data_IF_131512629489
#
_entry.id   IF_131512629489
#
_cell.length_a   1.000
_cell.length_b   1.000
_cell.length_c   1.000
_cell.angle_alpha   90.00
_cell.angle_beta   90.00
_cell.angle_gamma   90.00
#
_symmetry.space_group_name_H-M   'P 1'
#
loop_
_entity.id
_entity.type
_entity.pdbx_description
1 polymer ?
#
# COMPACT_ATOMS: atom_id res chain seq x y z
N UNK A 1 13.85 -8.14 -22.42
CA UNK A 1 13.42 -10.08 -22.65
C UNK A 1 11.95 -10.44 -21.67
N UNK A 2 11.52 -11.12 -23.00
CA UNK A 2 10.37 -12.06 -22.26
C UNK A 2 10.48 -12.84 -21.26
N UNK A 3 9.68 -12.95 -20.00
CA UNK A 3 9.86 -13.39 -19.04
C UNK A 3 8.85 -14.59 -19.02
N UNK A 4 8.55 -15.88 -18.42
CA UNK A 4 8.05 -16.76 -18.36
C UNK A 4 7.55 -16.72 -16.56
N UNK A 5 6.05 -17.62 -16.82
CA UNK A 5 5.97 -17.68 -15.23
C UNK A 5 6.50 -18.93 -14.81
N UNK A 6 7.17 -19.11 -13.42
CA UNK A 6 7.74 -20.25 -12.60
C UNK A 6 6.52 -20.91 -12.79
N UNK A 7 7.42 -22.35 -12.96
CA UNK A 7 6.99 -23.58 -13.01
C UNK A 7 6.35 -24.02 -11.56
N UNK A 8 5.33 -24.32 -11.40
CA UNK A 8 4.29 -24.78 -10.42
C UNK A 8 5.75 -25.86 -9.53
N UNK A 9 5.76 -26.84 -10.26
CA UNK A 9 7.20 -27.82 -10.05
C UNK A 9 7.97 -28.28 -10.74
N UNK A 10 9.60 -28.04 -9.98
CA UNK A 10 10.97 -28.31 -11.29
C UNK A 10 11.67 -29.68 -10.87
N UNK A 11 11.11 -30.56 -10.49
CA UNK A 11 12.33 -31.80 -10.23
C UNK A 11 13.68 -31.50 -10.59
N UNK A 12 14.09 -30.86 -12.42
CA UNK A 12 15.42 -31.27 -12.46
C UNK A 12 15.83 -29.64 -12.05
N UNK A 13 15.66 -29.24 -11.55
CA UNK A 13 16.57 -28.07 -11.19
C UNK A 13 17.51 -28.00 -10.33
N UNK A 14 18.71 -27.70 -10.70
CA UNK A 14 19.85 -27.48 -10.26
C UNK A 14 20.64 -26.10 -9.50
N UNK A 15 19.37 -25.25 -9.52
CA UNK A 15 19.65 -24.26 -9.35
C UNK A 15 20.27 -23.51 -7.62
N UNK A 16 21.31 -23.34 -7.56
CA UNK A 16 21.82 -23.40 -6.20
C UNK A 16 21.17 -21.97 -5.15
N UNK A 17 21.36 -21.70 -3.99
CA UNK A 17 21.10 -20.44 -3.28
C UNK A 17 21.45 -19.63 -3.32
N UNK A 18 22.71 -19.27 -3.99
CA UNK A 18 23.58 -18.19 -4.92
C UNK A 18 22.56 -17.95 -6.24
N UNK A 19 22.32 -18.84 -7.07
CA UNK A 19 21.72 -18.27 -7.73
C UNK A 19 20.53 -18.16 -8.18
N UNK A 20 20.27 -18.07 -6.96
CA UNK A 20 18.49 -17.37 -7.25
C UNK A 20 18.58 -16.24 -7.31
N UNK A 21 16.95 -15.78 -8.61
CA UNK A 21 17.07 -14.86 -8.96
C UNK A 21 15.33 -14.14 -8.28
N UNK A 22 15.25 -12.99 -8.73
CA UNK A 22 13.65 -12.24 -7.99
C UNK A 22 12.70 -13.13 -8.86
N UNK A 23 13.16 -12.20 -10.38
CA UNK A 23 12.54 -13.02 -11.80
C UNK A 23 13.86 -13.76 -12.69
N UNK A 24 13.10 -14.52 -13.58
CA UNK A 24 13.54 -15.24 -14.56
C UNK A 24 15.12 -16.35 -13.71
N UNK A 25 14.92 -16.71 -12.73
CA UNK A 25 15.71 -17.89 -12.26
C UNK A 25 14.71 -19.47 -12.82
N UNK A 26 15.39 -19.93 -11.89
CA UNK A 26 15.18 -21.70 -12.24
C UNK A 26 14.88 -22.73 -10.91
N UNK A 27 13.99 -22.25 -10.04
CA UNK A 27 14.10 -22.65 -8.81
C UNK A 27 13.16 -24.16 -8.96
N UNK A 28 13.30 -24.95 -7.97
CA UNK A 28 12.49 -26.28 -7.92
C UNK A 28 10.96 -26.07 -7.52
N UNK A 29 10.75 -24.60 -7.31
CA UNK A 29 9.86 -24.54 -6.83
C UNK A 29 9.38 -24.56 -5.23
N UNK A 30 10.13 -25.17 -4.42
CA UNK A 30 9.79 -25.91 -3.20
C UNK A 30 10.60 -24.52 -2.12
N UNK A 31 9.89 -24.31 -0.91
CA UNK A 31 10.34 -23.32 -0.41
C UNK A 31 11.40 -23.76 1.02
N UNK A 32 12.38 -24.04 0.06
CA UNK A 32 13.40 -24.56 1.02
C UNK A 32 13.94 -23.13 2.36
N UNK A 33 13.68 -22.68 3.07
CA UNK A 33 13.65 -21.43 3.97
C UNK A 33 14.97 -21.93 4.74
N UNK A 34 16.08 -22.93 4.64
CA UNK A 34 16.91 -23.00 5.67
C UNK A 34 18.02 -22.81 5.20
N UNK A 35 17.86 -22.17 4.14
CA UNK A 35 18.57 -21.31 2.58
C UNK A 35 18.16 -20.49 2.20
N UNK A 36 18.35 -19.60 2.62
CA UNK A 36 18.08 -18.18 2.12
C UNK A 36 18.83 -17.03 1.28
N UNK A 37 18.78 -16.36 0.38
CA UNK A 37 19.33 -15.78 -0.88
C UNK A 37 19.41 -14.53 -0.47
N UNK A 38 17.93 -13.95 0.12
CA UNK A 38 17.40 -12.52 0.39
C UNK A 38 16.95 -12.47 1.93
N UNK A 39 17.95 -12.46 2.68
CA UNK A 39 17.96 -12.13 4.00
C UNK A 39 16.63 -11.00 4.49
N UNK A 40 16.80 -10.34 3.68
CA UNK A 40 15.76 -8.88 3.94
C UNK A 40 14.30 -9.31 3.81
N UNK A 41 13.86 -10.47 3.08
CA UNK A 41 12.82 -10.98 2.77
C UNK A 41 12.32 -11.98 3.99
N UNK A 42 13.16 -12.86 4.35
CA UNK A 42 13.15 -13.54 5.96
C UNK A 42 12.52 -12.54 7.01
N UNK A 43 13.40 -11.77 7.17
CA UNK A 43 12.93 -10.78 7.86
C UNK A 43 12.11 -9.75 7.92
N UNK A 44 11.46 -9.16 6.86
CA UNK A 44 9.87 -8.60 6.16
C UNK A 44 9.08 -9.61 6.63
N UNK A 45 9.15 -11.20 6.19
CA UNK A 45 7.85 -11.58 5.91
C UNK A 45 8.09 -12.19 7.58
N UNK A 46 8.96 -12.05 8.78
CA UNK A 46 8.45 -12.50 10.18
C UNK A 46 8.01 -11.08 10.75
N UNK A 47 8.26 -9.97 10.34
CA UNK A 47 7.73 -8.43 10.94
C UNK A 47 6.34 -9.01 10.34
N UNK A 48 5.52 -8.83 9.17
CA UNK A 48 4.48 -8.70 8.79
C UNK A 48 3.42 -10.01 9.40
N UNK A 49 4.22 -11.46 9.89
CA UNK A 49 3.68 -12.76 10.70
C UNK A 49 3.15 -12.21 12.13
N UNK A 50 4.25 -11.10 13.00
CA UNK A 50 4.61 -10.59 14.15
C UNK A 50 2.90 -9.16 14.43
N UNK A 51 2.87 -8.56 13.11
CA UNK A 51 1.99 -7.70 13.05
C UNK A 51 0.40 -8.28 12.87
N UNK A 52 0.17 -9.37 12.51
CA UNK A 52 -1.56 -9.89 12.53
C UNK A 52 -2.41 -8.87 13.42
N UNK A 53 -3.23 -9.09 12.85
CA UNK A 53 -4.39 -8.69 13.49
C UNK A 53 -5.31 -8.93 12.75
N UNK A 54 -6.51 -8.21 13.31
CA UNK A 54 -8.19 -8.75 12.97
C UNK A 54 -9.14 -7.68 12.75
N UNK A 55 -10.32 -7.56 12.28
CA UNK A 55 -11.06 -5.99 12.01
C UNK A 55 -12.03 -6.26 14.06
N UNK A 56 -12.20 -7.54 14.44
CA UNK A 56 -12.88 -7.67 15.59
C UNK A 56 -12.59 -7.07 16.44
N UNK A 57 -11.07 -6.82 16.98
CA UNK A 57 -10.13 -5.94 17.61
C UNK A 57 -10.27 -4.33 18.08
N UNK A 58 -11.34 -4.40 17.05
CA UNK A 58 -11.19 -2.79 16.69
C UNK A 58 -12.58 -2.68 17.26
N UNK A 59 -13.90 -1.49 18.10
CA UNK A 59 -14.82 -1.55 18.44
C UNK A 59 -15.36 -0.61 17.27
N UNK A 60 -16.38 -0.40 16.21
CA UNK A 60 -17.01 0.65 15.67
C UNK A 60 -18.03 0.84 16.24
N UNK A 61 -18.64 0.92 17.59
CA UNK A 61 -19.94 1.06 18.32
C UNK A 61 -20.01 3.05 18.43
N UNK A 62 -19.11 3.65 18.35
CA UNK A 62 -18.83 5.25 18.58
C UNK A 62 -19.10 5.74 17.39
N UNK A 63 -18.43 4.93 16.03
CA UNK A 63 -18.32 5.54 14.66
C UNK A 63 -20.04 5.42 13.97
N UNK A 64 -20.70 4.59 14.47
CA UNK A 64 -22.29 4.79 13.59
C UNK A 64 -23.13 5.72 14.20
N UNK A 65 -22.37 6.23 15.99
CA UNK A 65 -23.05 7.10 16.17
C UNK A 65 -22.70 8.95 15.74
N UNK A 66 -21.08 8.48 15.60
CA UNK A 66 -20.58 9.95 15.24
C UNK A 66 -20.73 10.14 13.46
N UNK A 67 -20.70 9.09 12.82
CA UNK A 67 -21.57 8.99 11.49
C UNK A 67 -22.37 10.17 10.69
N UNK A 68 -23.50 9.85 11.74
CA UNK A 68 -24.73 10.25 12.08
C UNK A 68 -23.97 11.57 12.25
N UNK A 69 -23.70 12.51 13.21
CA UNK A 69 -23.38 13.48 13.26
C UNK A 69 -22.38 14.34 12.18
N UNK A 70 -21.82 13.51 11.47
CA UNK A 70 -20.97 14.13 10.53
C UNK A 70 -21.80 15.33 9.98
N UNK A 71 -20.67 16.56 8.81
CA UNK A 71 -21.74 17.03 8.49
C UNK A 71 -21.75 16.60 6.92
N UNK A 72 -22.64 16.91 5.71
CA UNK A 72 -22.82 16.46 4.47
C UNK A 72 -21.24 16.25 4.10
N UNK A 73 -20.40 17.07 3.97
CA UNK A 73 -18.95 17.36 3.33
C UNK A 73 -18.31 16.10 3.98
N UNK A 74 -18.21 16.14 5.77
CA UNK A 74 -17.54 15.32 6.04
C UNK A 74 -17.96 13.16 5.60
N UNK A 75 -19.50 13.40 5.41
CA UNK A 75 -19.71 12.22 4.71
C UNK A 75 -19.17 11.63 3.55
N UNK A 76 -19.44 12.77 2.81
CA UNK A 76 -19.08 12.66 1.07
C UNK A 76 -17.45 12.41 0.85
N UNK A 77 -17.02 13.07 1.64
CA UNK A 77 -15.69 12.48 1.78
C UNK A 77 -15.08 10.73 2.36
N UNK A 78 -15.54 10.91 3.32
CA UNK A 78 -15.29 9.68 4.32
C UNK A 78 -15.98 8.49 3.33
N UNK A 79 -17.26 8.28 2.78
CA UNK A 79 -17.51 7.33 1.75
C UNK A 79 -16.31 7.21 0.46
N UNK A 80 -16.21 8.67 0.04
CA UNK A 80 -15.38 8.21 -0.98
C UNK A 80 -13.94 7.86 -0.94
N UNK A 81 -13.90 7.98 0.45
CA UNK A 81 -11.79 7.85 1.20
C UNK A 81 -11.94 5.98 1.00
N UNK A 82 -13.16 5.67 1.79
CA UNK A 82 -13.53 4.36 1.91
C UNK A 82 -13.60 3.45 0.76
N UNK A 83 -14.42 4.25 -0.14
CA UNK A 83 -14.76 3.81 -1.84
C UNK A 83 -13.86 3.18 -2.19
N UNK A 84 -12.46 4.09 -2.52
CA UNK A 84 -11.30 4.32 -2.63
C UNK A 84 -10.35 2.85 -2.67
N UNK A 85 -9.93 2.78 -1.04
CA UNK A 85 -8.98 1.84 -0.22
C UNK A 85 -9.66 0.51 -0.86
N UNK A 86 -11.35 0.33 -0.91
CA UNK A 86 -11.85 -0.72 -0.74
C UNK A 86 -11.57 -1.57 -2.67
N UNK A 87 -11.55 -0.29 -3.06
CA UNK A 87 -10.99 -0.84 -4.46
C UNK A 87 -9.58 -0.99 -4.88
N UNK A 88 -8.92 -0.40 -4.47
CA UNK A 88 -7.47 -0.31 -4.37
C UNK A 88 -6.52 -1.89 -4.18
N UNK A 89 -6.98 -2.23 -2.85
CA UNK A 89 -6.72 -3.54 -1.85
C UNK A 89 -7.43 -4.38 -2.91
N UNK A 90 -8.95 -4.21 -3.44
CA UNK A 90 -8.95 -5.58 -4.26
C UNK A 90 -8.21 -5.79 -5.46
N UNK A 91 -8.18 -4.62 -6.58
CA UNK A 91 -7.19 -4.18 -7.47
C UNK A 91 -5.69 -5.32 -7.16
N UNK A 92 -5.24 -5.01 -5.96
CA UNK A 92 -3.96 -5.04 -5.67
C UNK A 92 -3.85 -6.66 -4.93
N UNK A 93 -5.02 -7.03 -4.24
CA UNK A 93 -5.00 -8.57 -3.90
C UNK A 93 -4.74 -9.66 -5.41
N UNK A 94 -5.59 -8.89 -6.42
CA UNK A 94 -5.63 -9.85 -7.83
C UNK A 94 -4.05 -9.39 -8.66
N UNK A 95 -3.72 -8.25 -8.61
CA UNK A 95 -2.35 -7.85 -9.20
C UNK A 95 -1.33 -8.97 -8.18
N UNK A 96 -1.25 -8.99 -7.30
CA UNK A 96 0.08 -9.94 -6.64
C UNK A 96 -0.50 -11.22 -6.74
N UNK A 97 -1.46 -11.71 -6.73
CA UNK A 97 -1.76 -13.26 -7.34
C UNK A 97 -1.43 -14.04 -8.40
N UNK A 98 -2.22 -12.87 -9.65
CA UNK A 98 -2.73 -13.67 -11.28
C UNK A 98 -1.28 -12.89 -11.88
N UNK A 99 -0.86 -11.23 -11.41
CA UNK A 99 0.44 -11.24 -12.34
C UNK A 99 1.65 -11.15 -11.37
N UNK A 100 1.95 -10.94 -10.66
CA UNK A 100 3.41 -10.45 -9.94
C UNK A 100 3.99 -11.64 -9.61
N UNK A 101 3.04 -12.23 -8.70
CA UNK A 101 4.00 -13.64 -7.82
C UNK A 101 4.19 -14.39 -9.25
N UNK A 102 3.30 -14.98 -10.01
CA UNK A 102 3.68 -15.72 -10.80
C UNK A 102 4.80 -15.68 -11.39
N UNK A 103 5.71 -14.38 -11.67
CA UNK A 103 7.05 -14.35 -12.12
C UNK A 103 8.17 -14.00 -11.55
N UNK A 104 7.76 -13.86 -10.27
CA UNK A 104 9.04 -14.24 -9.09
C UNK A 104 9.41 -15.40 -8.42
N UNK A 105 10.78 -15.51 -8.58
CA UNK A 105 10.97 -17.25 -8.77
C UNK A 105 12.11 -17.05 -7.40
N UNK A 106 12.67 -16.28 -6.79
CA UNK A 106 12.60 -16.72 -5.21
C UNK A 106 11.63 -16.77 -4.18
N UNK A 107 11.78 -18.31 -2.88
CA UNK A 107 11.22 -18.71 -2.85
C UNK A 107 10.85 -17.58 -1.54
N UNK A 108 11.53 -17.10 -0.97
CA UNK A 108 11.39 -15.99 0.59
C UNK A 108 10.83 -15.20 -0.03
N UNK A 109 10.78 -14.17 -1.26
CA UNK A 109 9.93 -13.31 -1.71
C UNK A 109 8.51 -13.85 -1.94
N UNK A 110 8.40 -15.16 -2.29
CA UNK A 110 7.12 -15.21 -2.58
C UNK A 110 6.30 -15.38 -1.19
N UNK A 111 7.11 -15.75 -0.18
CA UNK A 111 6.08 -15.85 1.27
C UNK A 111 5.64 -14.47 1.78
N UNK A 112 6.41 -13.59 1.27
CA UNK A 112 6.31 -12.04 1.72
C UNK A 112 4.96 -11.39 0.74
N UNK A 113 5.02 -11.90 -1.03
CA UNK A 113 4.06 -11.48 -1.41
C UNK A 113 2.73 -12.29 -1.16
N UNK A 114 2.58 -13.39 -0.42
CA UNK A 114 1.44 -14.41 -0.46
C UNK A 114 1.46 -13.86 1.07
N UNK A 115 1.38 -13.51 1.72
CA UNK A 115 1.56 -12.92 2.90
C UNK A 115 0.49 -11.32 2.41
N UNK A 116 1.39 -10.80 1.82
CA UNK A 116 0.90 -9.45 1.85
C UNK A 116 -0.67 -9.39 0.63
N UNK A 117 -0.70 -10.58 -0.14
CA UNK A 117 -2.40 -10.82 -0.79
C UNK A 117 -2.92 -11.46 0.46
N UNK A 118 -2.96 -12.21 1.32
CA UNK A 118 -3.57 -12.18 2.71
C UNK A 118 -3.83 -10.85 3.12
N UNK A 119 -2.80 -10.29 3.81
CA UNK A 119 -3.06 -8.84 4.29
C UNK A 119 -4.14 -8.06 3.56
N UNK A 120 -4.09 -7.85 2.40
CA UNK A 120 -5.36 -7.17 0.95
C UNK A 120 -6.48 -7.90 0.98
N UNK A 121 -6.86 -8.96 1.51
CA UNK A 121 -7.66 -9.75 1.57
C UNK A 121 -8.50 -9.36 3.52
N UNK A 122 -7.77 -9.29 4.45
CA UNK A 122 -7.95 -9.11 5.60
C UNK A 122 -8.10 -6.97 5.74
N UNK A 123 -7.83 -6.25 4.91
CA UNK A 123 -7.91 -5.41 4.70
C UNK A 123 -9.43 -4.93 4.29
N UNK A 124 -9.72 -6.01 3.08
CA UNK A 124 -10.61 -5.68 2.45
C UNK A 124 -12.02 -6.44 3.44
N UNK A 125 -12.03 -7.03 4.52
CA UNK A 125 -12.91 -7.35 5.24
C UNK A 125 -12.95 -6.14 6.26
N UNK A 126 -11.95 -5.53 6.89
CA UNK A 126 -12.07 -4.61 7.66
C UNK A 126 -12.66 -3.03 7.33
N UNK A 127 -12.52 -2.96 5.99
CA UNK A 127 -13.47 -2.10 5.46
C UNK A 127 -14.67 -2.89 4.93
N UNK A 128 -15.21 -3.81 4.87
CA UNK A 128 -16.62 -4.40 5.09
C UNK A 128 -17.11 -3.82 5.91
N UNK A 129 -16.72 -4.48 7.50
CA UNK A 129 -16.81 -4.48 9.14
C UNK A 129 -16.80 -2.61 9.12
N UNK A 130 -16.69 -1.91 8.36
CA UNK A 130 -16.62 -0.40 8.47
C UNK A 130 -17.69 0.29 8.16
N UNK A 131 -17.95 -0.45 6.51
CA UNK A 131 -19.24 -0.34 5.83
C UNK A 131 -20.42 -0.64 6.58
N UNK A 132 -20.75 -1.77 6.98
CA UNK A 132 -21.75 -2.51 7.78
C UNK A 132 -21.86 -1.04 9.40
N UNK A 133 -20.71 -0.91 9.58
CA UNK A 133 -21.22 -0.15 10.61
C UNK A 133 -21.74 1.07 10.94
N UNK A 134 -21.51 1.85 9.60
CA UNK A 134 -22.14 3.40 9.52
C UNK A 134 -23.12 3.35 8.22
N UNK A 135 -23.70 2.58 7.47
CA UNK A 135 -24.17 2.18 6.30
C UNK A 135 -25.19 1.20 6.18
N UNK A 136 -26.77 1.55 5.70
CA UNK A 136 -27.77 0.89 6.13
C UNK A 136 -27.43 0.70 4.27
N UNK A 137 -27.03 1.42 3.68
CA UNK A 137 -27.22 1.00 2.15
C UNK A 137 -25.37 0.66 1.53
N UNK A 138 -24.85 -0.30 2.15
CA UNK A 138 -23.69 -0.96 1.49
C UNK A 138 -23.51 -0.89 0.43
N UNK A 139 -24.28 -0.68 -0.80
CA UNK A 139 -24.11 -1.21 -2.31
C UNK A 139 -23.45 0.02 -2.77
N UNK A 140 -24.24 0.96 -2.04
CA UNK A 140 -24.08 2.97 -2.99
C UNK A 140 -22.37 3.04 -3.10
N UNK A 141 -21.62 2.53 -1.61
CA UNK A 141 -20.25 2.65 -1.32
C UNK A 141 -19.13 1.98 -2.14
N UNK A 142 -20.23 0.18 -2.08
CA UNK A 142 -19.26 -0.32 -3.23
C UNK A 142 -19.30 -0.14 -4.49
N UNK A 143 -20.12 0.28 -4.88
CA UNK A 143 -20.33 0.78 -6.36
C UNK A 143 -19.63 2.06 -6.80
N UNK A 144 -18.94 3.08 -6.06
CA UNK A 144 -18.45 4.16 -6.63
C UNK A 144 -17.48 4.02 -7.09
N UNK A 145 -16.71 2.91 -7.05
CA UNK A 145 -15.71 2.71 -7.93
C UNK A 145 -15.83 2.78 -9.97
N UNK A 146 -17.52 2.46 -9.99
CA UNK A 146 -17.61 2.46 -11.12
C UNK A 146 -18.99 3.94 -11.51
N UNK A 147 -19.37 4.39 -10.07
CA UNK A 147 -20.24 5.52 -11.00
C UNK A 147 -19.49 6.98 -10.58
N UNK A 148 -18.53 6.91 -9.55
CA UNK A 148 -17.91 7.94 -9.76
C UNK A 148 -16.51 8.54 -10.10
N UNK A 149 -16.89 9.31 -11.41
CA UNK A 149 -16.14 9.68 -12.67
C UNK A 149 -14.73 10.06 -12.03
N UNK A 150 -14.04 10.55 -11.03
CA UNK A 150 -13.11 10.88 -10.37
C UNK A 150 -12.54 9.93 -9.76
N UNK A 151 -13.27 8.71 -9.02
CA UNK A 151 -12.52 7.74 -8.21
C UNK A 151 -12.31 6.56 -10.10
N UNK A 152 -13.11 6.59 -10.62
CA UNK A 152 -12.63 5.53 -11.81
C UNK A 152 -11.54 5.82 -12.76
N UNK A 153 -11.24 7.40 -12.77
CA UNK A 153 -10.09 7.72 -13.65
C UNK A 153 -8.79 7.35 -12.98
N UNK A 154 -8.89 7.76 -11.76
CA UNK A 154 -7.73 7.36 -10.86
C UNK A 154 -7.49 6.06 -10.54
N UNK A 155 -8.58 5.24 -10.62
CA UNK A 155 -8.16 3.57 -10.47
C UNK A 155 -7.72 3.04 -12.03
N UNK A 156 -8.15 3.27 -13.21
CA UNK A 156 -8.14 3.41 -14.85
C UNK A 156 -6.51 3.30 -14.57
N UNK A 157 -5.92 4.18 -14.45
CA UNK A 157 -4.11 4.58 -14.21
C UNK A 157 -3.42 3.52 -13.74
N UNK A 158 -3.86 2.95 -12.71
CA UNK A 158 -2.85 2.08 -12.10
C UNK A 158 -3.05 0.50 -12.39
N UNK A 159 -4.50 0.17 -13.00
CA UNK A 159 -4.96 -0.35 -13.43
C UNK A 159 -4.37 -0.93 -14.74
N UNK A 160 -4.31 0.09 -15.64
CA UNK A 160 -3.61 -0.20 -17.27
C UNK A 160 -1.95 -0.42 -16.70
N UNK A 161 -0.85 -0.15 -16.01
CA UNK A 161 0.24 -0.46 -15.81
C UNK A 161 0.35 -1.71 -15.35
N UNK A 162 -0.62 -2.60 -14.41
CA UNK A 162 -0.58 -3.71 -14.32
C UNK A 162 -1.26 -4.55 -15.35
N UNK A 163 -2.37 -4.45 -16.13
CA UNK A 163 -2.50 -4.79 -17.47
C UNK A 163 -1.87 -5.09 -18.57
N UNK A 164 -0.69 -4.06 -18.39
CA UNK A 164 0.42 -4.11 -19.21
C UNK A 164 1.31 -5.16 -18.97
N UNK A 165 1.84 -5.43 -17.53
CA UNK A 165 2.52 -6.70 -17.63
C UNK A 165 1.92 -8.05 -17.75
N UNK A 166 0.52 -8.03 -17.48
CA UNK A 166 -0.27 -9.42 -17.60
C UNK A 166 -0.24 -9.53 -19.19
N UNK A 167 -0.46 -8.60 -20.32
CA UNK A 167 -0.44 -8.44 -21.59
C UNK A 167 1.39 -9.07 -21.89
N UNK A 168 1.66 -8.26 -21.79
CA UNK A 168 2.97 -8.49 -21.96
C UNK A 168 4.49 -8.79 -21.04
N UNK A 169 4.65 -10.03 -20.64
CA UNK A 169 5.57 -9.90 -19.68
C UNK A 169 6.94 -9.99 -19.55
N UNK A 170 7.60 -9.11 -19.73
CA UNK A 170 9.20 -8.58 -20.37
C UNK A 170 9.38 -8.04 -18.88
N UNK A 171 11.18 -8.14 -18.80
CA UNK A 171 12.04 -7.84 -17.23
C UNK A 171 11.07 -6.00 -17.71
N UNK A 172 11.13 -5.29 -18.28
CA UNK A 172 10.90 -4.19 -18.04
C UNK A 172 9.69 -3.86 -17.34
N UNK A 173 8.38 -4.65 -17.83
CA UNK A 173 7.43 -4.55 -17.43
C UNK A 173 7.16 -5.09 -16.17
N UNK A 174 8.03 -6.22 -15.66
CA UNK A 174 8.21 -6.29 -14.60
C UNK A 174 8.17 -5.72 -13.44
N UNK A 175 9.41 -4.94 -13.56
CA UNK A 175 10.10 -3.73 -12.74
C UNK A 175 8.87 -2.33 -12.97
N UNK A 176 8.58 -2.03 -14.07
CA UNK A 176 7.20 -1.12 -14.05
C UNK A 176 6.22 -1.21 -13.00
N UNK A 177 5.83 -2.77 -13.17
CA UNK A 177 4.76 -3.07 -11.98
C UNK A 177 5.38 -2.81 -10.50
N UNK A 178 6.34 -3.24 -10.10
CA UNK A 178 6.87 -2.90 -8.81
C UNK A 178 7.37 -2.05 -8.42
N UNK A 179 7.51 -0.97 -9.60
CA UNK A 179 7.38 0.65 -9.41
C UNK A 179 6.14 1.22 -8.93
N UNK A 180 4.90 0.53 -9.84
CA UNK A 180 3.59 1.08 -9.82
C UNK A 180 3.05 0.43 -8.66
N UNK A 181 3.82 -0.80 -7.61
CA UNK A 181 2.78 -1.21 -5.87
C UNK A 181 3.74 -0.25 -5.30
N UNK A 182 4.69 0.21 -5.80
CA UNK A 182 5.37 1.62 -4.72
C UNK A 182 4.66 3.09 -5.07
N UNK A 183 3.73 2.89 -6.00
CA UNK A 183 2.48 4.10 -6.54
C UNK A 183 1.54 4.01 -5.59
N UNK A 184 0.94 2.94 -6.08
CA UNK A 184 -0.06 2.60 -4.63
C UNK A 184 -0.09 2.53 -3.12
N UNK A 185 0.87 1.59 -2.82
CA UNK A 185 1.15 1.56 -1.58
C UNK A 185 1.80 2.78 -0.69
N UNK A 186 2.65 3.40 -1.35
CA UNK A 186 3.11 4.17 -0.54
C UNK A 186 2.72 6.20 -1.18
N UNK A 187 1.72 6.06 -2.20
CA UNK A 187 0.62 7.20 -2.63
C UNK A 187 -0.36 7.58 -2.49
N UNK A 188 -0.99 6.42 -3.74
CA UNK A 188 -2.64 6.19 -3.48
C UNK A 188 -3.04 6.24 -2.51
N UNK A 189 -2.86 5.37 -1.32
CA UNK A 189 -3.86 5.15 -0.34
C UNK A 189 -3.73 6.56 1.09
N UNK A 190 -2.61 7.62 0.53
CA UNK A 190 -2.43 8.10 1.90
C UNK A 190 -3.22 9.85 1.58
N UNK A 191 -4.04 10.08 0.83
CA UNK A 191 -4.94 11.55 1.10
C UNK A 191 -5.89 10.44 1.79
N UNK A 192 -6.78 9.43 1.40
CA UNK A 192 -7.44 8.54 2.04
C UNK A 192 -7.37 8.44 3.99
N UNK A 193 -5.93 7.82 3.96
CA UNK A 193 -5.27 7.56 5.45
C UNK A 193 -5.41 8.84 5.83
N UNK A 194 -5.23 10.38 5.86
CA UNK A 194 -4.70 11.64 5.91
C UNK A 194 -6.81 12.49 6.30
N UNK A 195 -7.49 11.98 5.40
CA UNK A 195 -9.08 12.42 5.89
C UNK A 195 -9.64 11.74 7.43
N UNK A 196 -8.99 10.03 7.09
CA UNK A 196 -9.40 9.28 8.54
C UNK A 196 -8.95 9.84 9.75
N UNK A 197 -7.58 10.09 9.73
CA UNK A 197 -7.10 10.99 10.66
C UNK A 197 -7.65 12.40 11.29
N UNK A 198 -7.96 13.08 10.23
CA UNK A 198 -8.33 14.42 10.60
C UNK A 198 -9.56 14.24 10.76
N UNK A 199 -10.62 13.29 10.69
CA UNK A 199 -12.06 12.99 11.51
C UNK A 199 -11.72 12.73 12.68
N UNK A 200 -10.66 11.37 12.90
CA UNK A 200 -9.56 11.51 14.50
C UNK A 200 -8.94 12.25 15.51
N UNK A 201 -9.10 13.55 14.65
CA UNK A 201 -7.88 14.67 15.51
C UNK A 201 -9.45 15.67 15.63
N UNK A 202 -10.19 15.56 15.12
CA UNK A 202 -11.84 16.02 15.77
C UNK A 202 -12.28 15.63 17.01
N UNK A 203 -11.88 14.69 17.16
CA UNK A 203 -12.61 13.17 18.01
C UNK A 203 -14.26 12.62 17.31
N UNK A 204 -13.64 12.11 16.01
CA UNK A 204 -14.99 11.89 15.08
C UNK A 204 -13.88 9.86 14.48
N UNK A 205 -15.10 9.21 14.30
CA UNK A 205 -14.57 8.33 13.78
C UNK A 205 -13.41 7.79 14.04
N UNK A 206 -13.47 7.22 15.60
CA UNK A 206 -12.07 7.11 16.08
C UNK A 206 -11.91 5.30 15.73
N UNK A 207 -12.95 4.61 15.81
CA UNK A 207 -12.83 3.32 15.05
C UNK A 207 -11.73 3.32 13.89
N UNK A 208 -12.62 3.69 12.81
CA UNK A 208 -12.08 3.75 11.46
C UNK A 208 -10.81 3.87 11.50
N UNK A 209 -10.48 5.39 11.98
CA UNK A 209 -8.89 5.54 12.18
C UNK A 209 -8.19 4.65 12.96
N UNK A 210 -8.45 4.22 13.94
CA UNK A 210 -7.78 2.61 14.57
C UNK A 210 -7.41 1.42 13.39
N UNK A 211 -8.54 1.71 12.75
CA UNK A 211 -8.86 0.06 11.26
C UNK A 211 -7.46 0.80 10.11
N UNK A 212 -8.12 1.98 9.68
CA UNK A 212 -6.99 2.48 8.98
C UNK A 212 -5.42 2.55 9.45
N UNK A 213 -4.97 2.91 10.34
CA UNK A 213 -4.08 2.62 11.53
C UNK A 213 -3.16 1.52 11.84
N UNK A 214 -3.90 0.61 11.45
CA UNK A 214 -3.36 -1.31 11.33
C UNK A 214 -3.28 -1.27 10.08
N UNK A 215 -3.96 -0.92 8.65
CA UNK A 215 -3.69 -0.66 7.35
C UNK A 215 -2.73 -0.41 7.22
N UNK A 216 -2.65 0.90 7.58
CA UNK A 216 -1.31 1.93 6.86
C UNK A 216 0.06 0.99 7.95
N UNK A 217 -0.20 0.48 8.74
CA UNK A 217 1.16 -0.20 9.42
C UNK A 217 1.77 -1.30 7.99
N UNK A 218 0.62 -2.19 7.53
CA UNK A 218 0.78 -3.26 7.21
C UNK A 218 0.95 -2.60 5.67
N UNK A 219 0.52 -1.57 5.03
CA UNK A 219 1.27 -1.20 3.91
C UNK A 219 2.49 -0.24 3.57
N UNK A 220 3.40 -0.09 4.82
CA UNK A 220 4.23 -0.10 4.91
C UNK A 220 5.63 -1.02 5.10
N UNK A 221 5.35 -2.47 5.57
CA UNK A 221 5.79 -3.43 4.97
C UNK A 221 5.86 -4.01 3.58
N UNK A 222 4.26 -3.66 3.45
CA UNK A 222 4.26 -3.77 1.53
C UNK A 222 5.43 -2.88 0.90
N UNK A 223 5.01 -1.82 1.12
CA UNK A 223 6.04 -0.98 0.06
C UNK A 223 7.43 -1.09 0.49
N UNK A 224 7.91 -1.74 1.74
CA UNK A 224 9.18 -1.73 2.09
C UNK A 224 9.49 -2.76 1.35
N UNK A 225 8.92 -4.66 0.78
CA UNK A 225 9.02 -4.98 0.24
C UNK A 225 9.53 -5.01 -1.57
N UNK A 226 8.72 -3.61 -1.90
CA UNK A 226 8.89 -3.37 -3.40
C UNK A 226 9.93 -2.87 -3.29
N UNK A 227 10.50 -1.62 -2.52
CA UNK A 227 11.70 -0.90 -2.44
C UNK A 227 12.60 -2.28 -2.19
N UNK A 228 12.81 -3.25 -1.46
CA UNK A 228 13.78 -4.33 -1.32
C UNK A 228 13.85 -4.60 -2.73
N UNK A 229 13.01 -5.20 -3.31
CA UNK A 229 13.13 -6.51 -4.42
C UNK A 229 13.84 -5.29 -5.60
N UNK A 230 13.51 -3.44 -6.10
CA UNK A 230 13.70 -3.01 -6.61
C UNK A 230 15.34 -2.47 -6.65
N UNK A 231 15.84 -2.41 -5.34
CA UNK A 231 17.34 -1.92 -4.67
C UNK A 231 18.13 -3.48 -5.17
N UNK A 232 17.38 -4.69 -4.67
CA UNK A 232 18.33 -5.62 -5.45
C UNK A 232 18.46 -5.98 -6.52
N UNK A 233 17.03 -5.64 -7.59
CA UNK A 233 17.66 -5.75 -8.82
C UNK A 233 18.78 -4.75 -9.30
N UNK A 234 18.39 -3.60 -9.01
CA UNK A 234 19.66 -2.51 -9.22
C UNK A 234 20.63 -2.96 -9.01
N UNK A 235 21.33 -3.47 -8.27
CA UNK A 235 22.41 -4.58 -7.82
C UNK A 235 22.75 -5.40 -8.20
N UNK A 236 21.97 -6.09 -9.00
CA UNK A 236 22.13 -7.58 -9.71
C UNK A 236 21.85 -7.37 -11.15
N UNK A 237 20.82 -6.53 -11.62
CA UNK A 237 20.67 -5.93 -12.76
C UNK A 237 20.60 -4.95 -12.82
N UNK A 238 21.53 -3.90 -13.31
CA UNK A 238 21.93 -3.04 -13.39
C UNK A 238 21.62 -2.41 -15.03
N UNK A 239 22.04 -3.24 -15.97
CA UNK A 239 21.26 -3.48 -17.06
C UNK A 239 20.02 -2.62 -17.10
N UNK A 240 19.38 -3.21 -16.84
CA UNK A 240 17.40 -2.85 -16.15
C UNK A 240 17.12 -1.19 -16.20
N UNK A 241 18.51 -0.46 -15.73
CA UNK A 241 18.04 0.81 -15.13
C UNK A 241 18.38 1.65 -15.95
N UNK A 242 17.96 2.11 -17.01
CA UNK A 242 18.43 2.56 -18.04
C UNK A 242 17.65 4.03 -17.87
N UNK A 243 18.48 5.41 -18.56
CA UNK A 243 18.26 6.49 -18.25
C UNK A 243 16.85 6.81 -18.85
N UNK A 244 16.29 5.86 -19.57
CA UNK A 244 15.17 6.21 -20.46
C UNK A 244 13.88 5.48 -19.77
N UNK A 245 14.20 4.14 -18.62
CA UNK A 245 13.37 3.81 -17.46
C UNK A 245 13.16 4.17 -17.00
N UNK A 246 14.23 5.06 -15.98
CA UNK A 246 14.21 6.01 -14.75
C UNK A 246 13.22 7.17 -15.04
N UNK A 247 13.55 7.82 -16.66
CA UNK A 247 12.32 8.87 -16.59
C UNK A 247 11.22 8.75 -16.50
N UNK A 248 11.00 7.21 -17.33
CA UNK A 248 9.31 6.76 -17.46
C UNK A 248 9.05 6.59 -16.30
N UNK A 249 9.82 6.15 -15.46
CA UNK A 249 9.44 5.89 -14.02
C UNK A 249 8.74 7.27 -13.40
N UNK A 250 9.60 8.75 -13.28
CA UNK A 250 10.01 9.50 -12.70
C UNK A 250 8.42 10.13 -13.51
N UNK A 251 8.10 9.69 -15.01
CA UNK A 251 6.99 10.16 -15.16
C UNK A 251 5.68 9.59 -14.78
N UNK A 252 5.85 8.39 -14.24
CA UNK A 252 5.05 7.76 -13.33
C UNK A 252 4.66 8.48 -12.12
N UNK A 253 5.57 8.48 -11.04
CA UNK A 253 5.55 9.45 -10.54
C UNK A 253 4.92 10.49 -10.14
N UNK A 254 5.15 11.39 -10.99
CA UNK A 254 4.55 12.86 -11.17
C UNK A 254 3.24 12.59 -12.06
N UNK A 255 2.57 11.88 -12.63
CA UNK A 255 1.10 11.38 -12.80
C UNK A 255 0.74 11.06 -11.76
N UNK A 256 1.15 9.75 -10.44
CA UNK A 256 0.58 9.30 -9.73
C UNK A 256 0.44 10.50 -8.93
N UNK A 257 0.79 12.16 -8.30
CA UNK A 257 0.79 12.87 -7.53
C UNK A 257 0.45 13.42 -8.17
N UNK A 258 -0.36 14.11 -9.20
CA UNK A 258 -1.08 14.83 -9.84
C UNK A 258 -2.37 14.56 -9.71
N UNK A 259 -2.77 13.00 -9.97
CA UNK A 259 -4.11 12.29 -9.67
C UNK A 259 -4.25 12.34 -8.27
N UNK A 260 -3.19 11.43 -7.60
CA UNK A 260 -3.88 11.75 -6.09
C UNK A 260 -3.94 13.30 -5.17
N UNK A 261 -3.23 14.02 -5.77
CA UNK A 261 -3.53 15.56 -4.89
C UNK A 261 -4.86 16.11 -5.57
N UNK A 262 -5.03 15.90 -6.61
CA UNK A 262 -6.45 15.78 -7.34
C UNK A 262 -7.72 15.12 -6.68
N UNK A 263 -7.30 13.98 -6.41
CA UNK A 263 -8.57 13.38 -5.53
C UNK A 263 -8.81 13.63 -4.04
N UNK A 264 -7.09 14.15 -3.46
CA UNK A 264 -7.30 14.45 -1.97
C UNK A 264 -8.01 15.99 -2.15
N UNK A 265 -7.92 16.78 -2.95
CA UNK A 265 -9.00 18.02 -2.90
C UNK A 265 -10.14 17.66 -3.16
N UNK A 266 -10.74 16.45 -3.91
CA UNK A 266 -12.28 16.03 -4.57
C UNK A 266 -12.81 15.18 -3.29
N UNK A 267 -12.02 14.73 -2.56
CA UNK A 267 -12.96 14.25 -1.53
C UNK A 267 -12.67 15.52 0.08
N UNK A 268 -12.17 15.99 0.08
CA UNK A 268 -11.76 17.36 1.12
C UNK A 268 -12.57 18.14 0.59
N UNK A 269 -13.43 18.57 -0.60
CA UNK A 269 -14.00 19.95 -1.02
C UNK A 269 -13.82 20.96 -0.93
N UNK A 270 -12.16 21.21 -0.20
CA UNK A 270 -11.59 22.43 0.34
C UNK A 270 -12.50 23.02 1.79
N UNK A 271 -13.52 21.77 2.28
CA UNK A 271 -14.11 21.87 3.85
C UNK A 271 -13.52 21.08 4.86
N UNK A 272 -12.42 20.47 4.62
CA UNK A 272 -12.14 19.79 5.94
C UNK A 272 -10.82 20.61 6.45
N UNK A 273 -11.51 21.01 7.66
CA UNK A 273 -10.46 21.56 8.80
C UNK A 273 -8.90 21.08 8.73
N UNK A 274 -7.82 21.39 8.32
CA UNK A 274 -6.80 20.96 8.70
C UNK A 274 -6.19 20.29 7.17
N UNK A 275 -6.87 20.06 6.28
CA UNK A 275 -6.42 19.35 4.98
C UNK A 275 -6.64 20.38 4.22
N UNK A 276 -5.78 21.74 3.17
CA UNK A 276 -6.25 22.15 2.19
C UNK A 276 -5.79 21.50 1.10
N UNK A 277 -6.17 22.01 -0.17
CA UNK A 277 -5.84 21.54 -1.61
C UNK A 277 -4.11 21.29 -1.76
N UNK A 278 -3.54 22.60 -1.07
CA UNK A 278 -2.12 22.86 -0.94
C UNK A 278 -1.47 21.80 0.27
N UNK A 279 -2.07 21.57 1.12
CA UNK A 279 -0.92 20.93 1.87
C UNK A 279 -1.25 19.65 1.56
N UNK A 280 -2.22 19.20 0.82
CA UNK A 280 -2.65 17.61 0.48
C UNK A 280 -1.58 17.83 -0.75
N UNK A 281 -1.55 18.67 -1.93
CA UNK A 281 -0.56 18.43 -2.79
C UNK A 281 1.13 18.18 -2.43
N UNK A 282 1.42 19.64 -1.37
CA UNK A 282 2.74 19.20 -0.66
C UNK A 282 3.09 17.89 0.19
N UNK A 283 1.51 17.49 0.58
CA UNK A 283 2.25 16.00 1.47
C UNK A 283 2.25 14.77 0.20
N UNK A 284 1.96 14.90 -0.86
CA UNK A 284 1.61 14.17 -1.86
C UNK A 284 3.20 13.89 -2.57
N UNK A 285 3.50 15.01 -2.81
CA UNK A 285 4.95 15.63 -3.60
C UNK A 285 5.63 15.07 -2.65
N UNK A 286 5.69 15.46 -1.04
CA UNK A 286 6.55 15.00 -0.21
C UNK A 286 7.01 13.38 -0.31
N UNK A 287 5.64 12.53 -0.28
CA UNK A 287 5.65 11.14 -0.50
C UNK A 287 6.33 10.56 -1.56
N UNK A 288 6.22 11.48 -2.64
CA UNK A 288 6.66 10.83 -3.97
C UNK A 288 8.28 10.69 -3.57
N UNK A 289 8.41 11.88 -3.39
CA UNK A 289 10.23 12.13 -3.48
C UNK A 289 10.81 11.35 -2.23
N UNK A 290 9.79 10.97 -1.23
CA UNK A 290 10.66 9.62 -0.42
C UNK A 290 10.77 8.14 -0.80
N UNK A 291 9.71 8.35 -1.88
CA UNK A 291 9.75 6.82 -2.45
C UNK A 291 10.96 6.43 -3.19
N UNK A 292 10.87 8.00 -4.02
CA UNK A 292 12.07 7.48 -5.25
C UNK A 292 13.49 7.21 -4.46
N UNK A 293 13.68 8.35 -3.27
CA UNK A 293 14.98 8.61 -2.97
C UNK A 293 15.62 7.38 -2.40
N UNK A 294 14.40 6.18 -1.65
CA UNK A 294 14.84 4.99 -1.03
C UNK A 294 15.39 4.14 -1.64
N UNK A 295 14.93 4.18 -3.27
CA UNK A 295 15.12 3.20 -4.95
C UNK A 295 16.51 3.96 -5.34
N UNK A 296 16.61 5.24 -4.70
CA UNK A 296 18.49 5.84 -5.28
C UNK A 296 17.69 6.28 -6.66
N UNK A 297 16.51 6.78 -6.45
CA UNK A 297 16.27 8.05 -7.61
C UNK A 297 16.25 9.33 -6.83
N UNK A 298 16.81 10.26 -7.53
CA UNK A 298 16.91 11.50 -6.63
C UNK A 298 15.03 12.21 -6.47
N UNK A 299 14.82 13.04 -5.97
CA UNK A 299 13.98 13.71 -5.55
C UNK A 299 13.63 14.91 -6.94
N UNK A 300 12.26 15.12 -6.84
CA UNK A 300 11.57 15.71 -8.15
C UNK A 300 10.78 17.05 -7.41
N UNK A 301 10.95 16.94 -6.02
CA UNK A 301 10.10 18.51 -5.69
C UNK A 301 10.89 18.60 -4.96
N UNK A 302 11.22 18.38 -3.87
CA UNK A 302 12.39 19.05 -2.75
C UNK A 302 11.42 19.43 -1.64
N UNK A 303 10.44 19.04 -1.49
CA UNK A 303 9.45 19.54 -0.51
C UNK A 303 9.33 19.25 0.67
N UNK A 304 9.58 19.94 1.86
CA UNK A 304 9.41 19.70 3.34
C UNK A 304 7.74 18.61 3.63
N UNK A 305 7.99 17.52 4.95
CA UNK A 305 6.60 17.25 5.54
C UNK A 305 5.66 17.98 5.74
N UNK A 306 4.59 18.96 5.15
CA UNK A 306 4.02 20.21 5.80
C UNK A 306 2.59 19.32 6.95
N UNK A 307 2.43 18.47 6.80
CA UNK A 307 1.73 17.83 8.02
C UNK A 307 2.18 16.63 9.13
N UNK A 308 2.61 17.40 9.60
CA UNK A 308 3.55 16.35 10.16
C UNK A 308 2.96 15.90 11.65
N UNK A 309 1.72 16.13 12.03
CA UNK A 309 0.86 15.57 12.90
C UNK A 309 -0.53 13.97 12.83
N UNK A 310 -0.29 14.06 11.53
CA UNK A 310 -0.24 12.64 10.60
C UNK A 310 0.56 11.71 11.37
N UNK A 311 1.75 11.69 11.16
CA UNK A 311 2.56 10.85 11.92
C UNK A 311 2.70 10.48 13.41
N UNK A 312 1.66 11.19 13.97
CA UNK A 312 1.26 10.79 15.45
C UNK A 312 -0.05 10.31 15.86
N UNK A 313 -0.74 10.04 14.43
CA UNK A 313 -1.70 8.89 14.27
C UNK A 313 -1.19 7.73 13.73
N UNK A 314 -0.23 7.35 12.83
CA UNK A 314 0.21 6.81 11.98
C UNK A 314 1.21 5.94 12.99
N UNK A 315 1.65 6.24 14.19
CA UNK A 315 3.16 5.72 14.76
C UNK A 315 2.18 4.68 15.94
N UNK A 316 2.91 3.44 16.34
CA UNK A 316 2.31 2.68 17.30
C UNK A 316 3.54 2.91 18.36
N UNK A 317 3.88 3.74 19.30
CA UNK A 317 5.13 4.10 19.74
C UNK A 317 4.23 3.70 21.21
N UNK A 318 4.76 2.87 21.76
CA UNK A 318 4.21 2.36 23.09
C UNK A 318 3.63 3.55 24.20
N UNK A 319 4.18 4.66 24.42
CA UNK A 319 4.38 5.71 25.19
C UNK A 319 2.72 7.02 24.76
N UNK A 320 2.26 6.68 24.19
CA UNK A 320 0.72 7.01 23.80
C UNK A 320 0.21 6.29 23.72
N UNK A 321 -0.45 5.61 24.85
CA UNK A 321 -1.68 4.77 25.30
C UNK A 321 -2.60 5.06 25.70
N UNK A 322 -2.57 6.86 26.38
CA UNK A 322 -3.91 7.44 26.34
C UNK A 322 -4.41 8.12 25.39
N UNK A 323 -4.50 7.90 24.16
CA UNK A 323 -5.73 8.98 23.45
C UNK A 323 -6.62 7.67 22.76
N UNK A 324 -5.70 6.29 23.27
CA UNK A 324 -6.53 5.20 22.50
C UNK A 324 -7.50 4.31 23.46
N UNK A 325 -7.68 4.63 24.67
CA UNK A 325 -6.98 3.73 26.26
C UNK A 325 -8.58 2.92 26.13
N UNK A 326 -9.33 2.19 24.81
CA UNK A 326 -10.52 0.96 25.05
C UNK A 326 -9.51 0.10 24.88
N UNK A 327 -9.17 -1.19 26.30
CA UNK A 327 -9.01 -2.64 26.00
C UNK A 327 -8.03 -2.86 24.86
N UNK A 328 -6.86 -2.65 25.09
CA UNK A 328 -5.80 -3.85 24.27
C UNK A 328 -5.48 -4.49 25.18
N UNK A 329 -5.92 -5.86 24.65
CA UNK A 329 -5.15 -7.24 24.94
C UNK A 329 -3.84 -6.94 24.73
N UNK A 330 -2.95 -7.29 26.16
CA UNK A 330 -1.65 -7.22 26.08
C UNK A 330 -0.85 -8.38 25.37
N UNK A 331 -0.83 -8.12 23.94
CA UNK A 331 0.31 -8.64 23.10
C UNK A 331 1.44 -7.83 22.16
N UNK A 332 2.48 -8.33 22.73
CA UNK A 332 3.58 -7.53 22.43
C UNK A 332 3.92 -7.71 20.63
N UNK A 333 2.90 -6.93 19.95
CA UNK A 333 3.18 -6.21 18.73
C UNK A 333 4.58 -5.71 18.44
N UNK A 334 5.14 -6.24 17.26
CA UNK A 334 6.61 -5.89 16.94
C UNK A 334 5.81 -4.04 16.23
N UNK A 335 6.83 -3.35 16.68
CA UNK A 335 7.06 -1.72 15.93
C UNK A 335 7.73 -1.47 15.05
N UNK A 336 7.57 -1.37 13.60
CA UNK A 336 8.10 -0.63 12.94
C UNK A 336 8.41 1.01 12.79
N UNK A 337 9.38 1.53 13.23
CA UNK A 337 9.39 2.76 12.98
C UNK A 337 9.81 3.63 11.34
N UNK A 338 9.22 4.29 11.58
CA UNK A 338 9.35 5.63 9.69
C UNK A 338 10.65 5.59 10.13
N UNK A 339 11.31 5.79 11.34
CA UNK A 339 13.21 6.09 10.99
C UNK A 339 14.17 5.24 10.92
N UNK A 340 13.23 3.72 10.98
CA UNK A 340 14.20 2.76 10.69
C UNK A 340 14.75 2.10 9.46
N UNK A 341 13.57 3.07 8.45
CA UNK A 341 13.66 2.73 7.20
C UNK A 341 14.02 3.92 5.91
#
# INVERSE_FOLDING_TARGET
>A
MEVSRKKIYNPNSTESVNERKIFGGNPTSMFDLNKIKYQWADHLWKTMLANTWFAEEVSMNDDKRDYLKLSAEEKIGYDRALAQLIFMDSLQTNNLIDNVNPFITSPEINLCLVRQAYEEALHSHAYAVMVESISANTEEIYDMWRNDMQLKSKNDYIAQVYMELAKNPTEENILKALFANQILEGIYFYSGFSYFYTLARSGKMLGSAQMIRFIQRDEVTHLILFQNMINALRNERTDLFTPQLINEVIGMFKKAVEIEASWGDYITQGKILGLTSSLIEQYIQFLADSRLSKVGIAKVYGVQHPIKWVESFSSFNEQRSNFFEARVSNYAKGSVSFDDF
#
